data_IF_671697419648
#
_entry.id   IF_671697419648
#
_cell.length_a   1.000
_cell.length_b   1.000
_cell.length_c   1.000
_cell.angle_alpha   90.00
_cell.angle_beta   90.00
_cell.angle_gamma   90.00
#
_symmetry.space_group_name_H-M   'P 1'
#
loop_
_entity.id
_entity.type
_entity.pdbx_description
1 polymer ?
#
# COMPACT_ATOMS: atom_id res chain seq x y z
N UNK A 1 -28.71 3.83 -8.42
CA UNK A 1 -27.39 4.10 -7.60
C UNK A 1 -27.14 2.83 -7.13
N UNK A 2 -25.50 2.47 -8.24
CA UNK A 2 -24.91 0.70 -7.69
C UNK A 2 -23.94 1.43 -6.20
N UNK A 3 -23.98 0.21 -5.52
CA UNK A 3 -23.31 0.75 -4.26
C UNK A 3 -21.96 0.95 -4.17
N UNK A 4 -20.85 0.48 -5.12
CA UNK A 4 -20.36 0.29 -6.09
C UNK A 4 -19.13 2.25 -6.12
N UNK A 5 -20.38 2.80 -6.63
CA UNK A 5 -20.00 4.48 -7.36
C UNK A 5 -20.57 5.05 -5.63
N UNK A 6 -20.95 4.91 -4.59
CA UNK A 6 -21.02 5.37 -3.31
C UNK A 6 -19.79 5.04 -2.43
N UNK A 7 -19.11 3.87 -2.97
CA UNK A 7 -17.93 3.72 -1.99
C UNK A 7 -16.74 4.43 -2.96
N UNK A 8 -16.63 4.73 -4.23
CA UNK A 8 -15.66 5.12 -5.10
C UNK A 8 -15.75 6.94 -4.76
N UNK A 9 -17.11 7.38 -4.39
CA UNK A 9 -17.16 8.90 -3.98
C UNK A 9 -16.90 8.96 -2.53
N UNK A 10 -17.26 8.36 -2.27
CA UNK A 10 -16.79 8.06 0.03
C UNK A 10 -15.30 7.99 -0.33
N UNK A 11 -14.60 7.34 -0.82
CA UNK A 11 -12.96 6.96 -1.51
C UNK A 11 -12.44 7.99 -1.29
N UNK A 12 -12.89 9.23 -2.21
CA UNK A 12 -12.40 10.09 -2.48
C UNK A 12 -12.43 11.39 -1.33
N UNK A 13 -13.37 11.34 -0.84
CA UNK A 13 -13.94 11.69 0.33
C UNK A 13 -13.43 12.37 1.21
N UNK A 14 -13.23 10.75 1.70
CA UNK A 14 -12.22 9.97 3.07
C UNK A 14 -10.50 10.56 2.61
N UNK A 15 -9.80 10.10 1.32
CA UNK A 15 -8.67 10.67 1.27
C UNK A 15 -8.43 11.96 1.05
N UNK A 16 -9.58 13.23 0.81
CA UNK A 16 -9.53 14.68 1.28
C UNK A 16 -9.19 15.12 2.97
N UNK A 17 -10.43 14.72 3.42
CA UNK A 17 -10.74 15.07 4.48
C UNK A 17 -10.75 14.04 5.63
N UNK A 18 -9.96 12.78 5.34
CA UNK A 18 -10.09 12.01 6.34
C UNK A 18 -11.45 11.55 7.35
N UNK A 19 -11.40 11.06 8.85
CA UNK A 19 -12.66 11.40 9.26
C UNK A 19 -13.10 12.42 9.81
N UNK A 20 -13.23 13.57 9.23
CA UNK A 20 -13.93 14.69 9.28
C UNK A 20 -14.78 14.81 8.37
N UNK A 21 -14.53 13.98 7.06
CA UNK A 21 -16.02 13.81 5.99
C UNK A 21 -17.20 13.29 6.61
N UNK A 22 -18.94 14.05 6.24
CA UNK A 22 -19.89 13.78 7.14
C UNK A 22 -20.37 12.92 5.24
N UNK A 23 -21.53 12.44 5.70
CA UNK A 23 -22.31 11.32 5.21
C UNK A 23 -22.77 12.43 3.88
N UNK A 24 -23.14 14.01 4.53
CA UNK A 24 -23.46 14.72 4.03
C UNK A 24 -23.22 15.02 2.68
N UNK A 25 -21.89 15.34 3.04
CA UNK A 25 -20.62 15.96 2.07
C UNK A 25 -20.63 14.59 0.68
N UNK A 26 -20.99 13.26 1.48
CA UNK A 26 -20.65 11.98 0.00
C UNK A 26 -21.73 12.20 -0.18
N UNK A 27 -22.74 12.45 -0.06
CA UNK A 27 -24.47 12.76 -0.51
C UNK A 27 -24.43 13.41 -1.67
N UNK A 28 -24.18 14.41 -1.15
CA UNK A 28 -24.28 15.81 -2.21
C UNK A 28 -23.20 15.75 -3.88
N UNK A 29 -22.21 14.79 -3.21
CA UNK A 29 -21.21 14.61 -4.55
C UNK A 29 -21.53 13.53 -4.73
N UNK A 30 -21.95 12.41 -4.51
CA UNK A 30 -22.82 11.54 -5.48
C UNK A 30 -23.72 11.61 -5.65
N UNK A 31 -24.54 12.44 -6.15
CA UNK A 31 -26.10 13.11 -6.03
C UNK A 31 -26.91 12.39 -5.40
N UNK A 32 -26.98 12.12 -4.35
CA UNK A 32 -28.35 11.47 -3.47
C UNK A 32 -28.08 12.21 -2.17
N UNK A 33 -29.52 12.03 -1.67
CA UNK A 33 -29.52 12.44 -0.25
C UNK A 33 -28.99 11.42 0.62
N UNK A 34 -28.41 12.18 2.55
CA UNK A 34 -28.03 11.46 3.22
C UNK A 34 -28.46 10.15 3.67
N UNK A 35 -29.54 10.58 3.66
CA UNK A 35 -31.02 9.22 3.96
C UNK A 35 -30.99 8.09 2.53
N UNK A 36 -30.31 8.43 2.08
CA UNK A 36 -30.20 7.40 0.83
C UNK A 36 -28.90 6.21 1.37
N UNK A 37 -28.11 7.24 2.19
CA UNK A 37 -26.51 6.14 2.54
C UNK A 37 -27.05 5.68 3.26
N UNK A 38 -27.99 5.77 4.24
CA UNK A 38 -28.68 4.85 5.60
C UNK A 38 -29.49 3.56 4.88
N UNK A 39 -29.41 3.45 3.53
CA UNK A 39 -30.35 2.15 3.20
C UNK A 39 -29.42 1.01 2.62
N UNK A 40 -28.13 1.56 2.86
CA UNK A 40 -26.42 0.30 2.77
C UNK A 40 -25.47 0.46 3.94
N UNK A 41 -25.84 1.36 4.83
CA UNK A 41 -24.69 1.85 6.03
C UNK A 41 -25.41 1.91 7.17
N UNK A 42 -25.27 1.94 8.28
CA UNK A 42 -25.91 1.65 9.22
C UNK A 42 -25.43 3.35 10.31
N UNK A 43 -23.99 3.48 10.10
CA UNK A 43 -23.38 4.29 10.11
C UNK A 43 -22.21 5.13 8.88
N UNK A 44 -21.63 6.38 9.68
CA UNK A 44 -20.26 6.88 9.09
C UNK A 44 -19.23 5.52 8.87
N UNK A 45 -18.79 4.84 10.14
CA UNK A 45 -18.06 3.82 10.51
C UNK A 45 -17.79 2.83 9.57
N UNK A 46 -19.51 2.48 9.68
CA UNK A 46 -19.68 1.04 8.77
C UNK A 46 -19.06 1.42 7.18
N UNK A 47 -19.79 2.69 6.72
CA UNK A 47 -19.71 3.11 5.19
C UNK A 47 -17.84 3.21 4.89
N UNK A 48 -17.31 3.64 6.56
CA UNK A 48 -15.64 4.22 6.35
C UNK A 48 -14.82 2.76 5.97
N UNK A 49 -15.79 1.80 6.90
CA UNK A 49 -15.27 0.42 7.03
C UNK A 49 -15.32 -0.42 6.11
N UNK A 50 -15.98 -0.43 5.10
CA UNK A 50 -16.18 -0.90 3.73
C UNK A 50 -15.38 0.19 2.88
N UNK A 51 -15.34 0.94 3.01
CA UNK A 51 -13.78 1.42 1.75
C UNK A 51 -12.85 1.22 2.00
N UNK A 52 -12.56 1.38 3.26
CA UNK A 52 -10.93 0.36 3.82
C UNK A 52 -10.51 -0.51 2.93
N UNK A 53 -11.96 -1.38 3.31
CA UNK A 53 -12.17 -3.17 3.28
C UNK A 53 -11.62 -3.53 1.49
N UNK A 54 -12.37 -2.21 1.14
CA UNK A 54 -12.45 -2.62 -0.65
C UNK A 54 -11.08 -1.93 -0.73
N UNK A 55 -10.43 -1.00 -0.30
CA UNK A 55 -9.13 -0.20 -0.91
C UNK A 55 -7.86 -1.47 -0.79
N UNK A 56 -7.54 -1.93 0.52
CA UNK A 56 -7.15 -3.00 1.17
C UNK A 56 -7.00 -3.97 0.20
N UNK A 57 -8.38 -4.46 0.14
CA UNK A 57 -8.62 -6.13 -0.28
C UNK A 57 -7.85 -6.05 -1.80
N UNK A 58 -8.37 -4.69 -2.86
CA UNK A 58 -8.07 -4.26 -4.22
C UNK A 58 -6.53 -4.31 -4.37
N UNK A 59 -5.76 -3.59 -3.55
CA UNK A 59 -4.83 -3.50 -3.73
C UNK A 59 -4.10 -4.80 -3.22
N UNK A 60 -3.59 -5.73 -2.22
CA UNK A 60 -3.23 -6.66 -1.77
C UNK A 60 -4.03 -8.01 -2.88
N UNK A 61 -4.75 -7.81 -3.66
CA UNK A 61 -5.49 -9.18 -4.54
C UNK A 61 -4.70 -8.75 -5.68
N UNK A 62 -4.25 -7.19 -6.25
CA UNK A 62 -3.34 -6.85 -7.35
C UNK A 62 -2.25 -7.28 -7.54
N UNK A 63 -0.97 -7.09 -6.24
CA UNK A 63 -0.16 -7.16 -5.66
C UNK A 63 -0.19 -9.21 -5.97
N UNK A 64 -0.91 -10.01 -5.57
CA UNK A 64 -0.47 -11.12 -5.37
C UNK A 64 -0.74 -11.64 -6.74
N UNK A 65 -1.76 -11.27 -7.70
CA UNK A 65 -2.30 -11.78 -8.88
C UNK A 65 -0.79 -11.26 -9.72
N UNK A 66 0.12 -10.23 -9.51
CA UNK A 66 1.02 -9.93 -10.23
C UNK A 66 2.27 -10.90 -10.12
N UNK A 67 3.13 -10.97 -8.71
CA UNK A 67 3.42 -12.24 -8.18
C UNK A 67 3.20 -13.39 -8.55
N UNK A 68 2.00 -13.97 -8.77
CA UNK A 68 1.45 -14.74 -9.34
C UNK A 68 2.48 -15.17 -11.00
N UNK A 69 2.62 -13.90 -11.51
CA UNK A 69 2.71 -13.87 -12.72
C UNK A 69 4.04 -14.06 -13.26
N UNK A 70 5.18 -13.93 -11.95
CA UNK A 70 6.54 -13.10 -12.59
C UNK A 70 7.40 -14.25 -11.38
N UNK A 71 6.60 -14.85 -10.69
CA UNK A 71 7.57 -16.07 -9.55
C UNK A 71 8.73 -16.86 -10.37
N UNK A 72 8.19 -16.79 -11.41
CA UNK A 72 9.87 -17.80 -12.09
C UNK A 72 11.20 -17.02 -12.75
N UNK A 73 11.06 -15.78 -12.76
CA UNK A 73 12.05 -14.57 -13.09
C UNK A 73 12.73 -14.83 -12.01
N UNK A 74 14.15 -13.85 -12.16
CA UNK A 74 15.17 -13.39 -10.87
C UNK A 74 14.86 -12.95 -9.93
N UNK A 75 15.32 -13.19 -8.66
CA UNK A 75 15.02 -12.36 -7.59
C UNK A 75 14.62 -10.97 -8.10
N UNK A 76 15.98 -10.38 -8.67
CA UNK A 76 16.04 -8.97 -9.15
C UNK A 76 14.39 -8.63 -9.43
N UNK A 77 14.38 -9.08 -11.02
CA UNK A 77 13.00 -8.88 -11.76
C UNK A 77 11.81 -8.83 -11.03
N UNK A 78 11.80 -9.90 -9.69
CA UNK A 78 10.71 -9.98 -9.22
C UNK A 78 10.62 -8.82 -8.10
N UNK A 79 11.53 -8.83 -7.32
CA UNK A 79 11.45 -7.53 -6.55
C UNK A 79 11.30 -6.11 -6.77
N UNK A 80 12.10 -5.86 -8.16
CA UNK A 80 12.02 -5.05 -8.86
C UNK A 80 10.52 -4.37 -9.45
N UNK A 81 9.92 -5.52 -9.66
CA UNK A 81 8.77 -5.39 -10.61
C UNK A 81 7.80 -4.99 -9.40
N UNK A 82 7.73 -5.78 -8.26
CA UNK A 82 6.81 -5.23 -7.58
C UNK A 82 7.19 -3.79 -6.72
N UNK A 83 8.47 -3.58 -6.55
CA UNK A 83 8.43 -2.37 -5.60
C UNK A 83 8.33 -1.07 -6.61
N UNK A 84 8.53 -1.13 -7.79
CA UNK A 84 8.34 -0.28 -9.04
C UNK A 84 6.36 -0.03 -9.15
N UNK A 85 5.85 -1.50 -9.13
CA UNK A 85 4.50 -1.85 -9.19
C UNK A 85 3.72 -0.99 -7.79
N UNK A 86 4.50 -1.26 -6.62
CA UNK A 86 3.60 -0.25 -5.53
C UNK A 86 4.13 0.92 -5.24
N UNK A 87 4.89 1.61 -6.12
CA UNK A 87 5.55 2.84 -6.00
C UNK A 87 4.39 3.81 -6.86
N UNK A 88 4.26 3.43 -7.68
CA UNK A 88 3.59 3.72 -9.00
C UNK A 88 2.08 3.98 -8.36
N UNK A 89 1.57 2.98 -7.82
CA UNK A 89 0.19 3.28 -7.17
C UNK A 89 0.25 4.15 -6.44
N UNK A 90 1.15 4.59 -5.65
CA UNK A 90 1.30 5.21 -4.67
C UNK A 90 1.74 7.08 -5.46
N UNK A 91 1.71 6.94 -6.96
CA UNK A 91 1.82 8.27 -7.15
C UNK A 91 0.67 9.32 -7.56
N UNK A 92 -1.00 8.17 -7.57
CA UNK A 92 -2.10 8.66 -6.76
C UNK A 92 -2.21 9.75 -5.74
N UNK A 93 -2.10 10.90 -5.76
CA UNK A 93 -2.51 11.40 -4.26
C UNK A 93 -3.63 11.20 -3.50
N UNK A 94 -4.50 10.72 -4.10
CA UNK A 94 -5.77 10.35 -3.31
C UNK A 94 -5.89 8.87 -2.99
N UNK A 95 -4.49 8.02 -2.90
CA UNK A 95 -3.81 6.71 -2.58
C UNK A 95 -3.32 7.20 -1.65
N UNK A 96 -2.14 7.75 -1.97
CA UNK A 96 -1.27 8.43 -0.72
C UNK A 96 -1.52 8.80 0.59
N UNK A 97 -2.60 9.85 0.54
CA UNK A 97 -3.55 10.15 1.75
C UNK A 97 -4.04 9.68 2.29
N UNK A 98 -5.46 8.78 1.10
CA UNK A 98 -5.80 7.94 2.32
C UNK A 98 -5.32 6.48 2.84
N UNK A 99 -3.84 6.08 2.26
CA UNK A 99 -2.93 5.17 3.29
C UNK A 99 -2.66 5.81 4.39
N UNK A 100 -2.01 6.87 4.28
CA UNK A 100 -1.37 7.76 5.40
C UNK A 100 -2.66 8.23 6.39
N UNK A 101 -3.76 8.73 6.07
CA UNK A 101 -4.86 8.74 6.95
C UNK A 101 -5.03 7.81 7.51
N UNK A 102 -5.08 6.55 7.12
CA UNK A 102 -5.35 5.15 7.51
C UNK A 102 -4.34 4.65 8.62
N UNK A 103 -3.19 5.01 8.40
CA UNK A 103 -1.99 4.27 9.34
C UNK A 103 -1.81 5.77 10.42
N UNK A 104 -2.33 6.87 10.61
CA UNK A 104 -2.42 7.76 11.30
C UNK A 104 -3.69 7.92 12.27
N UNK A 105 -4.82 7.22 11.75
CA UNK A 105 -5.85 7.02 12.62
C UNK A 105 -5.63 6.58 14.34
N UNK A 106 -6.30 7.70 15.17
CA UNK A 106 -6.46 7.22 16.50
C UNK A 106 -6.84 5.53 16.76
N UNK A 107 -6.48 5.50 17.74
CA UNK A 107 -6.85 4.24 18.33
C UNK A 107 -8.36 4.20 18.47
N UNK A 108 -9.48 3.37 17.99
CA UNK A 108 -10.97 3.24 18.18
C UNK A 108 -11.21 1.80 17.35
N UNK A 109 -12.36 1.40 17.57
CA UNK A 109 -12.69 -0.21 16.99
C UNK A 109 -12.38 -0.07 15.70
N UNK A 110 -12.90 0.91 14.68
CA UNK A 110 -12.36 1.01 13.24
C UNK A 110 -11.24 0.89 12.99
N UNK A 111 -10.51 1.52 13.99
CA UNK A 111 -8.94 1.19 13.91
C UNK A 111 -8.65 0.04 14.09
N UNK A 112 -8.67 -0.95 15.29
CA UNK A 112 -8.43 -2.18 15.48
C UNK A 112 -8.84 -3.03 13.89
N UNK A 113 -10.28 -3.07 13.30
CA UNK A 113 -10.35 -3.82 12.81
C UNK A 113 -9.70 -3.26 11.61
N UNK A 114 -9.22 -2.34 10.70
CA UNK A 114 -8.68 -2.11 9.88
C UNK A 114 -7.43 -2.44 9.88
N UNK A 115 -6.97 -2.91 10.42
CA UNK A 115 -5.00 -2.93 11.06
C UNK A 115 -5.30 -4.10 11.40
N UNK A 116 -6.19 -5.28 11.73
CA UNK A 116 -6.56 -6.53 11.48
C UNK A 116 -6.54 -7.20 10.23
N UNK A 117 -7.72 -6.19 9.33
CA UNK A 117 -7.83 -6.43 8.07
C UNK A 117 -6.40 -6.29 7.46
N UNK A 118 -5.48 -5.28 7.41
CA UNK A 118 -4.13 -4.93 6.40
C UNK A 118 -3.24 -6.29 7.15
N UNK A 119 -2.96 -6.46 8.52
CA UNK A 119 -2.11 -7.56 8.93
C UNK A 119 -2.63 -8.96 8.00
N UNK A 120 -4.12 -9.32 7.51
CA UNK A 120 -4.69 -10.43 7.33
C UNK A 120 -3.91 -10.63 5.83
N UNK A 121 -4.00 -9.27 5.43
CA UNK A 121 -3.76 -9.06 4.10
C UNK A 121 -2.36 -9.07 3.40
N UNK A 122 -1.01 -8.85 4.75
CA UNK A 122 0.18 -8.03 4.57
C UNK A 122 0.49 -10.07 4.84
N UNK A 123 0.40 -10.61 5.32
CA UNK A 123 1.14 -11.96 5.86
C UNK A 123 1.63 -12.89 4.66
N UNK A 124 0.53 -13.21 3.58
CA UNK A 124 0.99 -13.75 2.79
C UNK A 124 1.96 -12.85 1.50
N UNK A 125 1.32 -11.57 1.68
CA UNK A 125 2.74 -10.81 1.23
C UNK A 125 4.00 -10.95 1.15
N UNK A 126 3.74 -10.96 2.36
CA UNK A 126 5.12 -10.46 3.09
C UNK A 126 6.25 -12.28 3.05
N UNK A 127 5.24 -13.19 3.30
CA UNK A 127 6.14 -14.40 3.35
C UNK A 127 6.41 -14.49 1.91
N UNK A 128 5.80 -14.23 0.76
CA UNK A 128 6.10 -14.41 -0.41
C UNK A 128 7.46 -13.24 -1.17
N UNK A 129 7.39 -12.56 -0.44
CA UNK A 129 8.32 -11.80 -0.52
C UNK A 129 9.73 -12.42 0.19
N UNK A 130 9.60 -12.43 1.27
CA UNK A 130 10.58 -13.56 2.50
C UNK A 130 11.39 -14.17 1.35
N UNK A 131 10.82 -14.94 0.77
CA UNK A 131 11.14 -16.05 0.09
C UNK A 131 11.98 -15.13 -1.30
N UNK A 132 11.36 -14.67 -1.75
CA UNK A 132 12.27 -14.41 -2.99
C UNK A 132 13.33 -13.41 -2.74
N UNK A 133 13.35 -12.73 -1.20
CA UNK A 133 14.71 -11.84 -1.10
C UNK A 133 15.32 -13.12 -0.31
N UNK A 134 14.96 -14.20 0.50
CA UNK A 134 16.28 -15.42 0.97
C UNK A 134 16.65 -15.71 -0.18
N UNK A 135 15.80 -16.27 -1.25
CA UNK A 135 16.60 -16.58 -2.92
C UNK A 135 18.19 -15.82 -3.10
N UNK A 136 18.01 -14.54 -3.47
CA UNK A 136 19.11 -13.85 -3.33
C UNK A 136 20.25 -13.98 -2.26
N UNK A 137 19.79 -13.89 -1.62
CA UNK A 137 20.54 -13.60 -0.35
C UNK A 137 21.70 -15.09 0.20
N UNK A 138 20.81 -16.46 -0.29
CA UNK A 138 21.32 -17.26 -0.08
C UNK A 138 22.41 -17.46 -0.37
N UNK A 139 23.14 -16.85 -1.79
CA UNK A 139 24.16 -16.98 -2.27
C UNK A 139 25.39 -16.06 -1.49
N UNK A 140 25.25 -15.35 -0.20
CA UNK A 140 25.90 -14.52 0.33
C UNK A 140 25.88 -15.34 1.89
N UNK A 141 25.35 -16.76 2.18
CA UNK A 141 25.78 -18.03 3.35
C UNK A 141 24.84 -16.37 4.85
N UNK A 142 23.69 -15.73 4.15
CA UNK A 142 22.69 -14.43 4.86
C UNK A 142 22.01 -15.68 5.77
N UNK A 143 21.68 -15.68 7.21
CA UNK A 143 20.97 -15.96 8.26
C UNK A 143 19.33 -15.37 7.57
N UNK A 144 18.87 -16.35 8.53
CA UNK A 144 16.74 -15.93 8.45
C UNK A 144 16.76 -14.14 9.04
N UNK A 145 18.03 -13.47 10.06
CA UNK A 145 17.46 -12.77 10.57
C UNK A 145 18.32 -11.29 9.77
N UNK A 146 18.85 -11.33 8.70
CA UNK A 146 19.43 -10.73 7.90
C UNK A 146 18.49 -10.68 6.51
N UNK A 147 17.93 -12.31 6.07
CA UNK A 147 16.92 -11.91 5.11
C UNK A 147 15.79 -11.48 5.51
N UNK A 148 15.52 -11.38 7.20
CA UNK A 148 14.27 -10.21 7.21
C UNK A 148 14.21 -9.01 7.42
N UNK A 149 15.49 -8.34 7.90
CA UNK A 149 15.99 -6.85 7.92
C UNK A 149 15.85 -6.60 6.54
N UNK A 150 16.17 -7.11 5.77
CA UNK A 150 16.38 -6.77 4.02
C UNK A 150 14.91 -7.30 3.61
N UNK A 151 14.24 -7.62 4.29
CA UNK A 151 12.60 -7.11 3.70
C UNK A 151 11.85 -6.36 4.27
N UNK A 152 12.09 -6.05 5.60
CA UNK A 152 12.00 -4.38 6.58
C UNK A 152 12.20 -3.32 5.77
N UNK A 153 13.70 -3.28 5.41
CA UNK A 153 14.18 -2.24 4.60
C UNK A 153 13.23 -1.73 3.41
N UNK A 154 12.83 -3.13 2.64
CA UNK A 154 12.12 -3.11 1.28
C UNK A 154 10.61 -2.39 1.83
N UNK A 155 10.35 -2.85 2.69
CA UNK A 155 8.81 -2.21 3.41
C UNK A 155 9.16 -0.90 3.65
N UNK A 156 10.30 -0.18 4.56
CA UNK A 156 10.17 0.74 5.04
C UNK A 156 10.84 2.03 4.19
N UNK A 157 11.01 1.33 2.67
CA UNK A 157 11.58 2.38 1.77
C UNK A 157 10.58 2.98 1.02
N UNK A 158 9.82 1.68 0.70
CA UNK A 158 8.29 2.19 0.29
C UNK A 158 7.66 3.54 0.73
N UNK A 159 7.43 2.98 2.03
CA UNK A 159 6.79 4.02 3.15
C UNK A 159 7.55 5.03 3.18
N UNK A 160 8.68 5.51 2.65
CA UNK A 160 9.68 6.82 2.74
C UNK A 160 9.58 7.50 1.56
N UNK A 161 8.96 6.58 0.22
CA UNK A 161 8.90 7.07 -0.76
C UNK A 161 7.55 7.66 -0.54
N UNK A 162 6.82 7.18 -0.20
CA UNK A 162 5.14 7.76 -0.25
C UNK A 162 5.43 8.66 0.88
N UNK A 163 5.79 9.19 1.87
CA UNK A 163 6.24 10.74 2.39
C UNK A 163 7.16 11.59 1.54
N UNK A 164 8.08 11.14 1.18
CA UNK A 164 8.44 11.91 0.09
C UNK A 164 7.61 12.91 -0.91
N UNK A 165 7.15 11.38 -1.50
CA UNK A 165 5.91 12.21 -2.92
C UNK A 165 4.83 13.31 -2.13
N UNK A 166 4.69 12.71 -1.16
CA UNK A 166 3.42 13.60 -0.40
C UNK A 166 4.56 14.90 -0.05
N UNK A 167 4.84 15.12 0.63
CA UNK A 167 5.72 16.51 1.39
C UNK A 167 6.42 17.28 0.32
N UNK A 168 6.89 16.53 -0.40
CA UNK A 168 8.10 16.99 -1.65
C UNK A 168 7.71 17.06 -2.87
N UNK A 169 6.64 16.91 -3.31
CA UNK A 169 5.76 17.07 -4.37
C UNK A 169 6.67 17.55 -5.38
N UNK A 170 6.83 19.06 -5.40
CA UNK A 170 7.53 20.29 -6.26
C UNK A 170 9.18 20.17 -6.12
N UNK A 171 9.58 18.95 -5.29
CA UNK A 171 10.80 19.27 -5.25
C UNK A 171 11.77 18.00 -5.69
N UNK A 172 11.01 17.12 -6.00
CA UNK A 172 11.34 15.63 -6.36
C UNK A 172 11.01 15.02 -7.79
N UNK A 173 11.11 14.79 -8.63
CA UNK A 173 10.84 13.75 -9.98
C UNK A 173 10.49 12.61 -8.97
N UNK A 174 9.63 12.52 -9.09
CA UNK A 174 9.02 10.99 -8.69
C UNK A 174 9.68 9.95 -9.08
N UNK A 175 9.56 9.60 -10.36
CA UNK A 175 10.10 8.35 -10.81
C UNK A 175 12.18 8.23 -10.59
N UNK A 176 12.81 9.34 -10.61
CA UNK A 176 13.81 9.72 -9.98
C UNK A 176 14.37 8.92 -8.66
N UNK A 177 13.32 9.26 -8.02
CA UNK A 177 13.63 8.90 -6.19
C UNK A 177 13.05 7.83 -6.26
N UNK A 178 12.00 6.97 -6.80
CA UNK A 178 12.20 5.36 -6.96
C UNK A 178 13.24 4.76 -7.88
N UNK A 179 13.48 5.18 -9.10
CA UNK A 179 14.94 4.34 -9.07
C UNK A 179 16.29 4.45 -8.17
N UNK A 180 16.59 5.58 -7.95
CA UNK A 180 17.59 5.92 -6.93
C UNK A 180 17.47 5.01 -5.88
N UNK A 181 16.20 5.00 -4.82
CA UNK A 181 16.10 4.29 -3.77
C UNK A 181 15.84 2.64 -4.02
N UNK A 182 15.36 2.28 -5.08
CA UNK A 182 15.58 0.87 -5.71
C UNK A 182 17.39 0.44 -6.20
N UNK A 183 17.78 0.95 -6.81
CA UNK A 183 18.83 0.48 -6.96
C UNK A 183 19.93 0.55 -5.59
N UNK A 184 19.68 1.80 -4.66
CA UNK A 184 20.67 1.88 -3.66
C UNK A 184 20.32 0.12 -2.81
N UNK A 185 18.56 -0.02 -2.60
CA UNK A 185 18.25 -1.41 -2.05
C UNK A 185 18.57 -2.14 -2.23
N UNK A 186 18.95 -2.44 -3.39
CA UNK A 186 19.26 -3.88 -4.62
C UNK A 186 20.74 -3.92 -4.36
N UNK A 187 21.70 -2.85 -4.24
CA UNK A 187 22.84 -2.83 -3.82
C UNK A 187 23.11 -3.58 -2.83
N UNK A 188 22.40 -3.55 -1.72
CA UNK A 188 22.14 -3.81 -0.26
C UNK A 188 22.06 -4.81 0.02
N UNK A 189 21.45 -5.85 -0.78
CA UNK A 189 21.12 -7.59 -0.65
C UNK A 189 21.57 -8.43 -1.55
N UNK A 190 22.13 -7.48 -2.90
CA UNK A 190 22.55 -8.70 -3.85
C UNK A 190 23.96 -8.67 -3.27
N UNK A 191 24.40 -9.97 -3.54
CA UNK A 191 25.94 -10.72 -3.01
C UNK A 191 27.12 -9.90 -4.06
N UNK A 192 27.77 -9.38 -3.68
CA UNK A 192 29.03 -8.44 -4.56
C UNK A 192 30.05 -9.78 -4.51
N UNK A 193 29.59 -10.95 -5.28
CA UNK A 193 30.23 -11.77 -5.84
C UNK A 193 31.57 -10.79 -6.26
N UNK A 194 32.71 -10.90 -5.57
CA UNK A 194 33.65 -10.62 -5.55
C UNK A 194 33.97 -9.72 -7.15
N UNK A 195 34.42 -8.29 -7.15
CA UNK A 195 35.23 -7.59 -8.27
C UNK A 195 36.59 -7.54 -7.14
N UNK A 196 37.71 -9.00 -7.59
CA UNK A 196 38.73 -8.94 -7.13
C UNK A 196 39.28 -8.33 -8.86
#
# INVERSE_FOLDING_TARGET
MRKELLLAVAFEEFAQSGYHTTLSQIGKRAGIKKQTIYNYFENKDDLLYEVIALEINTFYAAKARELDKIMDLSPEEILKTIFFSICNYFKDTSKVRFWRWLFMMESTDLFERSRNLIRENEVDFFIRIKKVVGREMTECDADEKEVFAAVQVFAASIQGIMDLMLLYRDMYDSQTLIENVWEFYWKSIRCNLGDE
#
